data_IF_543221343637
#
_entry.id   IF_543221343637
#
_cell.length_a   1.000
_cell.length_b   1.000
_cell.length_c   1.000
_cell.angle_alpha   90.00
_cell.angle_beta   90.00
_cell.angle_gamma   90.00
#
_symmetry.space_group_name_H-M   'P 1'
#
loop_
_entity.id
_entity.type
_entity.pdbx_description
1 polymer ?
#
# COMPACT_ATOMS: atom_id res chain seq x y z
N UNK A 1 -11.06 7.15 0.81
CA UNK A 1 -11.04 8.34 -0.38
C UNK A 1 -11.53 10.20 0.22
N UNK A 2 -12.32 9.87 1.61
CA UNK A 2 -12.96 11.07 2.24
C UNK A 2 -11.45 11.76 3.32
N UNK A 3 -9.92 10.58 3.77
CA UNK A 3 -9.15 11.77 3.72
C UNK A 3 -8.47 12.30 3.25
N UNK A 4 -8.04 11.93 2.27
CA UNK A 4 -7.37 12.43 0.87
C UNK A 4 -7.58 13.88 0.76
N UNK A 5 -9.19 14.27 0.64
CA UNK A 5 -9.93 15.42 0.41
C UNK A 5 -9.50 16.16 1.75
N UNK A 6 -9.50 15.68 2.93
CA UNK A 6 -9.45 16.32 3.99
C UNK A 6 -7.94 16.90 4.20
N UNK A 7 -7.04 16.13 3.82
CA UNK A 7 -5.08 16.41 3.96
C UNK A 7 -5.31 17.61 3.26
N UNK A 8 -5.58 17.41 1.92
CA UNK A 8 -5.58 18.36 0.97
C UNK A 8 -6.03 19.95 1.47
N UNK A 9 -7.29 19.97 2.26
CA UNK A 9 -7.53 21.47 2.74
C UNK A 9 -6.89 22.04 3.48
N UNK A 10 -6.51 20.66 4.65
CA UNK A 10 -6.14 21.15 5.96
C UNK A 10 -4.34 21.96 5.71
N UNK A 11 -4.27 21.76 4.59
CA UNK A 11 -2.66 22.24 3.83
C UNK A 11 -2.24 23.37 3.11
N UNK A 12 -4.46 24.07 2.59
CA UNK A 12 -4.19 24.97 2.06
C UNK A 12 -4.27 26.09 3.22
N UNK A 13 -3.88 27.05 3.05
CA UNK A 13 -3.51 27.89 4.28
C UNK A 13 -4.87 29.20 4.50
N UNK A 14 -6.33 28.49 4.78
CA UNK A 14 -7.98 28.77 4.89
C UNK A 14 -8.94 28.32 5.66
N UNK A 15 -8.19 27.57 6.22
CA UNK A 15 -9.50 26.98 7.51
C UNK A 15 -9.05 27.02 8.76
N UNK A 16 -10.29 27.86 9.32
CA UNK A 16 -10.21 27.63 10.81
C UNK A 16 -10.17 26.65 11.47
N UNK A 17 -9.88 27.00 12.95
CA UNK A 17 -9.52 25.68 14.40
C UNK A 17 -10.42 24.28 14.16
N UNK A 18 -11.18 24.36 13.44
CA UNK A 18 -12.27 23.16 13.65
C UNK A 18 -12.11 21.96 12.63
N UNK A 19 -11.33 22.51 11.44
CA UNK A 19 -10.48 21.61 10.88
C UNK A 19 -9.32 20.92 11.13
N UNK A 20 -8.57 21.70 11.69
CA UNK A 20 -7.71 20.68 12.74
C UNK A 20 -7.90 19.63 13.32
N UNK A 21 -9.11 20.22 14.34
CA UNK A 21 -9.33 18.97 15.20
C UNK A 21 -9.95 17.82 14.38
N UNK A 22 -11.39 18.08 13.29
CA UNK A 22 -11.14 17.05 12.45
C UNK A 22 -9.93 16.07 11.77
N UNK A 23 -9.13 16.75 11.22
CA UNK A 23 -7.32 16.12 10.87
C UNK A 23 -7.20 15.03 12.08
N UNK A 24 -6.98 15.93 12.95
CA UNK A 24 -6.56 14.87 14.16
C UNK A 24 -7.50 13.40 14.54
N UNK A 25 -8.54 13.84 15.01
CA UNK A 25 -9.34 12.73 14.98
C UNK A 25 -9.37 11.69 13.98
N UNK A 26 -9.45 12.11 12.58
CA UNK A 26 -9.18 11.23 11.39
C UNK A 26 -8.16 10.55 11.02
N UNK A 27 -6.92 11.41 11.92
CA UNK A 27 -5.54 10.55 11.81
C UNK A 27 -5.78 9.73 13.07
N UNK A 28 -6.21 9.65 13.71
CA UNK A 28 -6.45 8.17 15.27
C UNK A 28 -7.15 7.20 14.37
N UNK A 29 -8.52 7.84 13.58
CA UNK A 29 -8.95 6.23 13.31
C UNK A 29 -8.15 5.58 11.74
N UNK A 30 -7.52 6.55 11.07
CA UNK A 30 -7.33 6.03 10.00
C UNK A 30 -5.37 4.89 10.35
N UNK A 31 -5.02 5.55 11.58
CA UNK A 31 -4.00 3.95 12.24
C UNK A 31 -4.72 3.40 12.45
N UNK A 32 -5.97 3.06 13.33
CA UNK A 32 -6.45 2.00 14.18
C UNK A 32 -7.09 0.93 12.61
N UNK A 33 -7.79 1.96 11.83
CA UNK A 33 -7.68 0.97 10.08
C UNK A 33 -6.82 0.60 9.91
N UNK A 34 -6.20 0.94 9.57
CA UNK A 34 -4.39 0.51 9.17
C UNK A 34 -4.22 -0.72 9.57
N UNK A 35 -3.89 -1.18 10.90
CA UNK A 35 -3.50 -2.04 12.21
C UNK A 35 -4.30 -3.03 11.58
N UNK A 36 -5.53 -2.60 11.60
CA UNK A 36 -6.59 -3.73 11.34
C UNK A 36 -6.80 -4.72 9.76
N UNK A 37 -6.51 -3.09 8.83
CA UNK A 37 -6.40 -3.76 7.53
C UNK A 37 -4.94 -4.71 7.49
N UNK A 38 -3.91 -4.59 8.04
CA UNK A 38 -2.70 -5.11 7.91
C UNK A 38 -2.65 -6.40 8.20
N UNK A 39 -3.62 -6.46 9.83
CA UNK A 39 -3.61 -7.51 10.14
C UNK A 39 -4.50 -8.57 9.28
N UNK A 40 -5.65 -8.34 8.91
CA UNK A 40 -6.78 -8.82 8.23
C UNK A 40 -5.85 -9.15 7.09
N UNK A 41 -4.97 -8.55 6.61
CA UNK A 41 -4.22 -8.79 5.38
C UNK A 41 -3.43 -9.95 5.15
N UNK A 42 -2.37 -10.03 6.41
CA UNK A 42 -1.70 -11.34 6.88
C UNK A 42 -2.04 -12.06 7.27
N UNK A 43 -3.15 -12.42 7.85
CA UNK A 43 -3.87 -13.58 8.19
C UNK A 43 -4.87 -14.22 6.72
N UNK A 44 -5.01 -13.48 5.93
CA UNK A 44 -5.45 -14.20 4.28
C UNK A 44 -4.21 -14.26 3.40
N UNK A 45 -3.01 -14.18 3.75
CA UNK A 45 -2.04 -13.91 2.71
C UNK A 45 -1.61 -15.06 2.14
N UNK A 46 -1.92 -16.20 2.87
CA UNK A 46 -1.80 -17.69 2.51
C UNK A 46 -2.65 -18.75 1.70
N UNK A 47 -3.94 -17.71 1.76
CA UNK A 47 -5.08 -18.20 0.71
C UNK A 47 -5.29 -17.81 -0.30
N UNK A 48 -5.02 -16.19 -0.30
CA UNK A 48 -5.07 -15.20 -1.21
C UNK A 48 -4.82 -15.49 -2.99
N UNK A 49 -5.85 -15.69 -3.27
CA UNK A 49 -5.23 -15.80 -4.89
C UNK A 49 -3.98 -16.94 -5.28
N UNK A 50 -4.47 -18.29 -4.35
CA UNK A 50 -3.50 -19.40 -4.24
C UNK A 50 -2.17 -19.17 -3.36
N UNK A 51 -2.33 -18.20 -3.03
CA UNK A 51 -1.71 -17.43 -1.71
C UNK A 51 0.58 -18.61 -1.46
N UNK A 52 0.68 -18.15 -3.02
CA UNK A 52 1.79 -18.85 -3.22
C UNK A 52 2.75 -17.83 -2.13
N UNK A 53 3.94 -17.86 -2.42
CA UNK A 53 5.52 -17.39 -1.59
C UNK A 53 5.28 -15.74 -1.81
N UNK A 54 5.31 -15.42 -3.19
CA UNK A 54 5.16 -14.51 -4.18
C UNK A 54 4.34 -13.52 -3.19
N UNK A 55 3.07 -14.07 -3.14
CA UNK A 55 1.98 -12.99 -2.84
C UNK A 55 2.07 -12.52 -1.22
N UNK A 56 2.57 -13.64 -0.40
CA UNK A 56 2.85 -13.69 1.08
C UNK A 56 4.43 -12.47 1.35
N UNK A 57 4.73 -12.95 0.10
CA UNK A 57 6.65 -11.98 0.84
C UNK A 57 6.09 -10.49 0.49
N UNK A 58 5.23 -10.18 -0.74
CA UNK A 58 5.36 -9.03 -0.86
C UNK A 58 3.40 -8.39 0.31
N UNK A 59 3.00 -9.58 0.92
CA UNK A 59 2.00 -8.65 1.45
C UNK A 59 2.79 -8.65 2.89
N UNK A 60 3.34 -9.09 3.43
CA UNK A 60 4.73 -8.87 3.89
C UNK A 60 5.31 -7.54 4.11
N UNK A 61 6.14 -7.78 3.08
CA UNK A 61 6.66 -6.22 2.76
C UNK A 61 5.58 -4.70 3.19
N UNK A 62 4.74 -5.08 2.18
CA UNK A 62 3.65 -3.99 2.23
C UNK A 62 3.17 -3.86 3.65
N UNK A 63 2.75 -5.06 4.46
CA UNK A 63 2.43 -4.44 5.84
C UNK A 63 3.34 -3.93 6.85
N UNK A 64 4.59 -4.33 6.63
CA UNK A 64 5.81 -3.44 7.11
C UNK A 64 6.28 -2.47 6.84
N UNK A 65 5.94 -2.10 5.25
CA UNK A 65 6.30 -0.60 4.93
C UNK A 65 5.39 0.84 5.24
N UNK A 66 3.67 0.05 5.33
CA UNK A 66 2.52 1.39 5.47
C UNK A 66 2.68 1.03 7.32
N UNK A 67 3.10 0.15 7.53
CA UNK A 67 2.90 0.38 9.62
C UNK A 67 4.60 1.13 9.96
N UNK A 68 5.47 1.13 9.50
CA UNK A 68 6.68 1.86 9.98
C UNK A 68 6.24 3.20 9.30
N UNK A 69 5.77 3.06 7.93
CA UNK A 69 5.53 4.75 7.70
C UNK A 69 4.72 5.26 8.47
N UNK A 70 3.48 4.70 9.01
CA UNK A 70 2.47 5.28 9.87
C UNK A 70 3.40 5.40 11.50
N UNK A 71 4.04 4.43 11.52
CA UNK A 71 4.48 4.96 13.41
C UNK A 71 5.51 5.52 13.64
N UNK A 72 6.50 5.93 12.13
CA UNK A 72 7.26 7.32 12.26
C UNK A 72 6.69 8.51 11.51
N UNK A 73 5.37 8.69 10.73
CA UNK A 73 4.51 9.80 11.09
C UNK A 73 4.32 10.24 12.35
N UNK A 74 3.59 8.91 12.76
CA UNK A 74 2.87 9.57 14.19
C UNK A 74 3.98 9.94 15.31
N UNK A 75 5.14 9.53 15.11
CA UNK A 75 6.46 9.82 16.51
C UNK A 75 6.65 11.16 15.78
N UNK A 76 6.99 11.60 14.60
CA UNK A 76 7.17 12.80 13.93
C UNK A 76 6.28 14.17 14.71
N UNK A 77 5.02 13.86 14.29
CA UNK A 77 3.98 14.57 14.75
C UNK A 77 3.91 15.26 16.28
N UNK A 78 4.11 13.85 17.16
CA UNK A 78 4.31 14.18 18.63
C UNK A 78 5.89 14.74 19.44
N UNK A 79 6.38 15.29 18.18
CA UNK A 79 8.36 16.18 18.17
C UNK A 79 7.40 17.22 17.58
N UNK A 80 6.32 17.79 17.17
CA UNK A 80 6.65 18.74 16.12
C UNK A 80 7.22 19.03 15.00
N UNK A 81 7.43 18.02 14.71
CA UNK A 81 7.92 18.11 13.13
C UNK A 81 7.44 17.33 12.25
N UNK A 82 6.99 18.71 11.75
CA UNK A 82 5.76 18.89 10.80
C UNK A 82 6.07 18.58 9.38
N UNK A 83 7.27 18.39 9.07
CA UNK A 83 7.87 18.34 7.76
C UNK A 83 8.05 16.72 7.58
N UNK A 84 8.48 15.64 8.29
CA UNK A 84 8.75 14.66 8.57
C UNK A 84 7.44 14.26 8.58
N UNK A 85 6.77 14.35 9.32
CA UNK A 85 5.08 13.68 9.49
C UNK A 85 4.69 13.77 7.86
N UNK A 86 4.79 14.79 7.32
CA UNK A 86 4.09 14.88 6.12
C UNK A 86 5.08 13.93 4.92
N UNK A 87 6.38 13.86 5.41
CA UNK A 87 6.73 12.85 4.59
C UNK A 87 6.54 11.55 4.81
N UNK A 88 6.41 11.24 5.89
CA UNK A 88 6.12 9.55 6.42
C UNK A 88 4.79 9.20 5.84
N UNK A 89 4.13 10.21 6.10
CA UNK A 89 2.53 9.96 5.61
C UNK A 89 1.88 10.24 4.16
N UNK A 90 2.77 11.04 3.30
CA UNK A 90 3.18 10.35 1.83
C UNK A 90 3.84 9.45 1.81
N UNK A 91 4.35 8.91 2.18
CA UNK A 91 4.77 7.21 1.90
C UNK A 91 3.72 6.20 2.40
N UNK A 92 3.14 6.51 3.24
CA UNK A 92 1.68 5.30 3.49
C UNK A 92 0.37 5.62 2.86
N UNK A 93 0.27 7.05 2.00
CA UNK A 93 -0.56 6.60 1.55
C UNK A 93 -0.71 6.48 0.31
N UNK A 94 0.76 6.51 -0.51
CA UNK A 94 1.18 5.87 -1.56
C UNK A 94 1.17 4.05 -1.37
N UNK A 95 1.85 4.11 -0.52
CA UNK A 95 1.88 2.16 -0.39
C UNK A 95 0.16 1.49 -0.19
N UNK A 96 -1.08 2.30 0.00
CA UNK A 96 -2.30 2.24 0.45
C UNK A 96 -2.82 2.11 -1.28
N UNK A 97 -2.37 3.50 -1.87
CA UNK A 97 -2.54 3.38 -3.25
C UNK A 97 -2.21 1.74 -4.08
N UNK A 98 -0.96 1.04 -3.66
CA UNK A 98 -0.27 -0.19 -4.44
C UNK A 98 -2.13 -0.88 -4.57
N UNK A 99 -3.23 -0.93 -3.63
CA UNK A 99 -4.24 -1.99 -4.18
C UNK A 99 -5.07 -1.31 -5.54
N UNK A 100 -5.06 -0.27 -5.26
CA UNK A 100 -5.61 0.22 -6.95
C UNK A 100 -4.86 0.05 -8.03
N UNK A 101 -3.61 0.43 -8.04
CA UNK A 101 -2.36 0.02 -9.15
C UNK A 101 -2.65 -1.59 -9.23
N UNK A 102 -2.61 -2.57 -8.49
CA UNK A 102 -2.58 -3.84 -8.51
C UNK A 102 -3.63 -4.56 -8.83
N UNK A 103 -4.88 -4.09 -9.02
CA UNK A 103 -6.07 -4.70 -9.86
C UNK A 103 -5.71 -4.02 -11.54
N UNK A 104 -5.80 -2.72 -11.68
CA UNK A 104 -5.51 -2.62 -12.96
C UNK A 104 -4.17 -3.61 -13.46
N UNK A 105 -2.76 -3.50 -13.36
CA UNK A 105 -1.62 -4.57 -13.49
C UNK A 105 -2.73 -5.86 -13.85
N UNK A 106 -3.55 -6.33 -12.72
CA UNK A 106 -3.69 -7.70 -12.64
C UNK A 106 -4.42 -8.14 -13.62
N UNK A 107 -5.71 -6.91 -14.08
CA UNK A 107 -6.69 -7.45 -15.02
C UNK A 107 -6.13 -7.28 -16.66
N UNK A 108 -5.60 -6.51 -16.88
CA UNK A 108 -4.48 -5.83 -17.82
C UNK A 108 -3.56 -7.50 -18.13
N UNK A 109 -2.93 -8.00 -17.35
CA UNK A 109 -2.34 -8.77 -17.28
C UNK A 109 -2.92 -9.76 -17.53
N UNK A 110 -4.08 -10.25 -17.12
CA UNK A 110 -4.95 -11.30 -17.03
C UNK A 110 -5.70 -11.56 -18.77
N UNK A 111 -5.43 -10.27 -19.32
CA UNK A 111 -5.70 -10.38 -20.76
C UNK A 111 -4.93 -10.78 -21.44
N UNK A 112 -3.88 -10.24 -20.96
CA UNK A 112 -2.49 -10.64 -22.27
C UNK A 112 -2.16 -12.17 -21.81
N UNK A 113 -2.35 -12.70 -20.69
CA UNK A 113 -1.65 -14.59 -20.72
C UNK A 113 -3.18 -14.72 -21.39
N UNK A 114 -4.33 -14.71 -21.20
CA UNK A 114 -5.60 -15.05 -22.15
C UNK A 114 -4.83 -15.13 -23.77
N UNK A 115 -4.57 -13.87 -24.25
CA UNK A 115 -4.17 -14.01 -25.55
C UNK A 115 -2.78 -15.13 -25.80
N UNK A 116 -2.01 -15.56 -25.33
CA UNK A 116 -1.21 -16.06 -25.03
C UNK A 116 -1.46 -17.53 -25.20
N UNK A 117 -2.06 -17.53 -24.08
CA UNK A 117 -3.51 -19.09 -24.35
C UNK A 117 -2.26 -20.25 -23.70
N UNK A 118 -0.99 -20.31 -23.59
CA UNK A 118 -0.02 -21.16 -22.52
C UNK A 118 0.44 -21.13 -21.24
N UNK A 119 -0.43 -20.54 -21.23
CA UNK A 119 0.06 -20.68 -19.15
C UNK A 119 -0.95 -21.37 -18.17
N UNK A 120 -0.46 -22.02 -17.01
CA UNK A 120 -1.56 -23.09 -16.70
C UNK A 120 -1.15 -22.38 -15.02
N UNK A 121 -2.14 -22.56 -14.44
CA UNK A 121 -1.86 -22.05 -13.02
C UNK A 121 -2.26 -23.60 -12.05
N UNK A 122 -1.40 -24.17 -11.53
CA UNK A 122 -2.03 -25.27 -9.92
C UNK A 122 -2.66 -24.61 -9.44
N UNK A 123 -3.39 -25.67 -9.33
CA UNK A 123 -4.84 -25.51 -8.41
C UNK A 123 -4.92 -26.85 -7.39
N UNK A 124 -5.58 -27.06 -6.57
CA UNK A 124 -5.95 -27.96 -6.00
C UNK A 124 -7.50 -28.41 -6.76
N UNK A 125 -7.87 -29.65 -6.80
CA UNK A 125 -9.50 -30.29 -6.83
C UNK A 125 -9.97 -29.30 -6.00
N UNK A 126 -9.89 -29.49 -4.79
CA UNK A 126 -10.61 -28.72 -3.72
C UNK A 126 -11.01 -27.05 -4.04
N UNK A 127 -9.94 -26.82 -4.47
CA UNK A 127 -10.36 -24.72 -5.05
C UNK A 127 -10.81 -25.26 -6.03
N UNK A 128 -10.86 -25.79 -7.17
CA UNK A 128 -12.35 -26.06 -8.22
C UNK A 128 -13.14 -26.37 -7.69
N UNK A 129 -13.52 -27.14 -6.80
CA UNK A 129 -15.02 -27.56 -6.34
C UNK A 129 -15.46 -26.25 -5.71
N UNK A 130 -14.66 -25.30 -5.16
CA UNK A 130 -15.26 -24.28 -4.11
C UNK A 130 -14.88 -23.04 -5.40
N UNK A 131 -14.73 -22.66 -6.47
CA UNK A 131 -15.38 -22.01 -7.29
C UNK A 131 -16.83 -22.23 -7.70
N UNK A 132 -17.34 -23.33 -7.79
CA UNK A 132 -18.60 -23.89 -8.02
C UNK A 132 -19.73 -23.81 -6.86
N UNK A 133 -19.68 -23.36 -5.91
CA UNK A 133 -20.01 -23.83 -4.49
C UNK A 133 -20.13 -25.03 -3.95
N UNK A 134 -19.07 -25.78 -4.30
CA UNK A 134 -19.27 -27.16 -4.34
C UNK A 134 -18.15 -27.29 -2.54
N UNK A 135 -18.95 -28.47 -2.10
CA UNK A 135 -18.27 -29.15 -1.02
C UNK A 135 -17.55 -29.97 -1.73
N UNK A 136 -16.06 -30.19 -0.84
CA UNK A 136 -14.95 -31.59 -2.23
C UNK A 136 -15.75 -32.59 -1.78
N UNK A 137 -16.48 -32.79 -0.24
CA UNK A 137 -17.07 -33.72 0.19
C UNK A 137 -18.25 -34.46 -0.59
N UNK A 138 -18.44 -33.69 -2.32
CA UNK A 138 -19.80 -34.07 -2.86
C UNK A 138 -18.96 -33.63 -4.51
N UNK A 139 -17.85 -34.36 -4.93
CA UNK A 139 -17.23 -33.74 -6.04
C UNK A 139 -18.45 -33.61 -7.16
N UNK A 140 -19.83 -34.73 -7.22
CA UNK A 140 -20.82 -34.35 -8.20
C UNK A 140 -21.51 -33.32 -8.19
N UNK A 141 -21.30 -32.35 -7.52
CA UNK A 141 -21.46 -30.90 -7.71
C UNK A 141 -20.52 -30.19 -8.78
N UNK A 142 -19.45 -30.96 -9.37
CA UNK A 142 -19.17 -30.33 -9.97
C UNK A 142 -19.29 -30.16 -11.46
N UNK A 143 -19.71 -29.01 -12.46
CA UNK A 143 -20.57 -29.27 -13.80
C UNK A 143 -19.63 -30.28 -14.43
N UNK A 144 -20.75 -30.71 -15.60
CA UNK A 144 -20.03 -32.32 -16.30
C UNK A 144 -18.70 -31.63 -17.40
N UNK A 145 -18.89 -30.57 -18.18
CA UNK A 145 -17.65 -30.27 -18.59
C UNK A 145 -16.81 -29.71 -18.25
N UNK A 146 -16.45 -29.55 -16.54
CA UNK A 146 -15.68 -29.46 -15.76
C UNK A 146 -14.62 -30.84 -15.16
N UNK A 147 -15.68 -31.66 -15.00
CA UNK A 147 -15.83 -33.03 -15.07
C UNK A 147 -14.58 -33.74 -16.11
N UNK A 148 -15.22 -33.66 -17.14
CA UNK A 148 -14.51 -33.95 -18.17
C UNK A 148 -13.16 -33.59 -18.43
N UNK A 149 -12.81 -31.84 -17.98
CA UNK A 149 -11.61 -31.22 -18.13
C UNK A 149 -10.54 -31.95 -17.05
N UNK A 150 -11.32 -32.31 -15.87
CA UNK A 150 -10.48 -32.77 -15.05
C UNK A 150 -10.67 -33.96 -14.21
N UNK A 151 -10.65 -35.01 -14.81
CA UNK A 151 -11.23 -36.37 -14.24
C UNK A 151 -10.42 -36.78 -13.06
N UNK A 152 -9.08 -36.79 -13.11
CA UNK A 152 -7.99 -36.70 -11.80
C UNK A 152 -9.29 -36.59 -10.56
N UNK A 153 -9.95 -35.24 -10.80
CA UNK A 153 -10.97 -34.93 -9.46
C UNK A 153 -12.27 -35.69 -8.83
N UNK A 154 -12.17 -36.90 -9.76
CA UNK A 154 -13.35 -37.62 -9.77
C UNK A 154 -13.13 -38.67 -8.63
N UNK A 155 -11.83 -39.52 -8.70
CA UNK A 155 -11.15 -40.42 -7.65
C UNK A 155 -10.21 -39.53 -6.52
N UNK A 156 -9.81 -38.82 -6.78
CA UNK A 156 -8.79 -37.57 -6.61
C UNK A 156 -9.42 -37.14 -5.09
N UNK A 157 -7.78 -36.05 -3.80
CA UNK A 157 -8.03 -35.79 -3.14
C UNK A 157 -8.36 -34.22 -3.10
N UNK A 158 -8.78 -34.17 -2.01
CA UNK A 158 -9.27 -32.34 -1.98
C UNK A 158 -7.90 -31.67 -2.39
N UNK A 159 -6.84 -32.45 -2.07
CA UNK A 159 -5.28 -31.17 -2.01
C UNK A 159 -4.71 -32.21 -3.21
N UNK A 160 -5.27 -32.75 -4.07
CA UNK A 160 -5.00 -33.36 -5.40
C UNK A 160 -4.31 -31.98 -6.40
N UNK A 161 -3.07 -31.73 -6.81
CA UNK A 161 -2.52 -30.73 -7.34
C UNK A 161 -3.32 -31.07 -9.11
N UNK A 162 -3.92 -29.82 -10.21
CA UNK A 162 -4.13 -30.00 -10.84
C UNK A 162 -3.69 -28.94 -11.89
N UNK A 163 -2.87 -29.53 -13.14
CA UNK A 163 -2.46 -27.62 -13.66
C UNK A 163 -4.42 -27.41 -14.40
N UNK A 164 -4.61 -26.04 -14.55
CA UNK A 164 -5.68 -25.05 -14.62
C UNK A 164 -5.15 -24.10 -15.71
N UNK A 165 -5.88 -24.28 -16.97
CA UNK A 165 -5.42 -23.35 -17.99
C UNK A 165 -6.24 -21.95 -17.85
N UNK A 166 -5.16 -20.90 -18.13
CA UNK A 166 -5.38 -19.48 -17.06
C UNK A 166 -6.00 -18.88 -18.91
N UNK A 167 -7.51 -18.51 -18.65
CA UNK A 167 -8.11 -17.71 -19.23
C UNK A 167 -9.01 -16.94 -18.97
N UNK A 168 -9.08 -15.81 -19.18
CA UNK A 168 -9.89 -14.73 -18.56
C UNK A 168 -11.00 -14.50 -18.84
N UNK A 169 -11.70 -15.31 -19.96
CA UNK A 169 -12.71 -15.60 -20.62
C UNK A 169 -13.13 -16.97 -20.64
N UNK A 170 -13.09 -17.42 -19.79
CA UNK A 170 -13.57 -19.14 -19.75
C UNK A 170 -14.01 -19.41 -18.80
N UNK A 171 -14.35 -20.51 -18.34
CA UNK A 171 -14.95 -21.33 -16.80
C UNK A 171 -14.14 -20.54 -15.80
N UNK A 172 -14.82 -20.35 -14.47
CA UNK A 172 -14.95 -19.77 -13.03
C UNK A 172 -13.59 -20.03 -12.77
N UNK A 173 -12.94 -21.08 -12.90
CA UNK A 173 -11.58 -21.70 -12.62
C UNK A 173 -10.36 -21.18 -13.24
N UNK A 174 -10.69 -20.68 -14.94
CA UNK A 174 -9.85 -20.88 -15.85
C UNK A 174 -9.92 -18.99 -15.80
N UNK A 175 -10.86 -18.42 -15.33
CA UNK A 175 -10.91 -16.96 -14.64
C UNK A 175 -10.06 -16.88 -13.58
N UNK A 176 -10.39 -17.35 -12.62
CA UNK A 176 -9.51 -17.38 -11.36
C UNK A 176 -8.22 -18.09 -11.68
N UNK A 177 -7.99 -18.47 -12.59
CA UNK A 177 -6.10 -19.19 -12.73
C UNK A 177 -5.35 -17.89 -13.27
N UNK A 178 -6.04 -17.15 -14.04
CA UNK A 178 -5.49 -16.00 -14.89
C UNK A 178 -5.14 -14.96 -13.77
N UNK A 179 -6.18 -14.48 -13.02
CA UNK A 179 -6.23 -13.37 -11.88
C UNK A 179 -5.24 -13.94 -10.81
N UNK A 180 -4.97 -15.31 -10.51
CA UNK A 180 -4.01 -15.84 -9.26
C UNK A 180 -2.43 -15.78 -9.95
N UNK A 181 -2.07 -16.06 -11.03
CA UNK A 181 -1.05 -15.80 -11.88
C UNK A 181 -0.16 -14.47 -11.57
N UNK A 182 -0.98 -13.49 -12.25
CA UNK A 182 -1.01 -12.21 -12.45
C UNK A 182 -1.06 -11.50 -11.19
N UNK A 183 -1.44 -11.72 -9.74
CA UNK A 183 -1.57 -11.58 -8.45
C UNK A 183 -0.78 -11.09 -8.26
N UNK A 184 0.47 -11.70 -7.72
CA UNK A 184 1.77 -11.89 -6.88
C UNK A 184 2.73 -10.54 -7.70
N UNK A 185 2.56 -10.77 -8.98
CA UNK A 185 3.46 -9.93 -10.22
C UNK A 185 2.76 -8.68 -10.10
N UNK A 186 1.70 -8.63 -10.05
CA UNK A 186 1.05 -7.18 -10.15
C UNK A 186 1.19 -6.08 -8.60
N UNK A 187 1.59 -6.87 -7.78
CA UNK A 187 1.36 -6.57 -6.16
C UNK A 187 2.83 -5.95 -5.96
N UNK A 188 4.07 -6.62 -6.44
CA UNK A 188 5.13 -6.09 -6.67
C UNK A 188 5.63 -5.30 -7.56
N UNK A 189 4.83 -4.99 -8.96
CA UNK A 189 5.06 -4.09 -9.88
C UNK A 189 4.35 -2.52 -9.00
N UNK A 190 3.41 -3.30 -8.64
CA UNK A 190 2.63 -1.69 -8.14
C UNK A 190 3.79 -0.93 -6.85
N UNK A 191 3.58 -2.05 -5.95
CA UNK A 191 4.76 -1.39 -4.97
C UNK A 191 6.17 -1.06 -5.57
N UNK A 192 6.50 -1.45 -6.39
CA UNK A 192 7.70 -0.31 -6.80
C UNK A 192 7.45 1.02 -7.54
N UNK A 193 6.54 1.04 -7.92
CA UNK A 193 6.17 2.15 -9.17
C UNK A 193 5.82 3.57 -7.88
N UNK A 194 5.04 2.80 -6.70
CA UNK A 194 4.47 3.76 -5.42
C UNK A 194 5.94 3.82 -4.69
N UNK A 195 6.78 3.21 -4.28
CA UNK A 195 7.84 3.13 -3.71
C UNK A 195 8.94 4.43 -4.49
N UNK A 196 9.28 4.74 -5.45
CA UNK A 196 9.61 5.42 -6.80
C UNK A 196 9.11 6.90 -6.87
N UNK A 197 7.50 6.33 -7.33
CA UNK A 197 6.60 7.66 -7.67
C UNK A 197 6.58 8.45 -5.67
N UNK A 198 6.70 8.09 -4.73
CA UNK A 198 6.45 8.66 -3.65
C UNK A 198 7.93 9.76 -3.53
N UNK A 199 9.25 9.27 -4.19
CA UNK A 199 10.76 9.34 -3.63
C UNK A 199 10.56 10.82 -4.41
N UNK A 200 10.33 10.34 -5.75
CA UNK A 200 10.03 11.51 -6.57
C UNK A 200 9.13 12.35 -6.84
N UNK A 201 8.22 12.22 -5.77
CA UNK A 201 7.21 13.57 -5.68
C UNK A 201 7.80 14.32 -4.65
N UNK A 202 8.75 13.62 -3.43
CA UNK A 202 9.31 14.53 -2.52
C UNK A 202 10.71 15.27 -3.29
N UNK A 203 11.16 14.60 -3.92
CA UNK A 203 12.50 15.28 -4.81
C UNK A 203 11.92 16.73 -5.64
N UNK A 204 10.47 16.53 -6.04
CA UNK A 204 9.60 17.32 -7.01
C UNK A 204 9.19 18.38 -5.93
N UNK A 205 8.97 18.55 -4.55
CA UNK A 205 8.23 19.34 -3.89
C UNK A 205 9.27 19.89 -2.55
N UNK A 206 11.01 20.83 -3.14
CA UNK A 206 11.46 20.88 -1.62
C UNK A 206 11.07 22.32 -1.28
N UNK A 207 10.42 23.09 -1.82
CA UNK A 207 10.48 24.20 -1.53
C UNK A 207 9.38 23.94 -0.21
N UNK A 208 8.72 22.90 -0.20
CA UNK A 208 7.59 23.07 0.49
C UNK A 208 7.98 22.37 1.92
N UNK A 209 9.31 21.08 2.24
CA UNK A 209 9.67 20.58 2.94
C UNK A 209 10.33 21.81 3.70
N UNK A 210 10.90 22.91 2.97
CA UNK A 210 11.77 23.74 3.63
C UNK A 210 10.61 24.75 4.19
N UNK A 211 9.81 25.21 3.78
CA UNK A 211 8.16 26.09 4.52
C UNK A 211 8.37 25.15 5.81
N UNK A 212 8.09 24.23 5.33
CA UNK A 212 7.48 23.17 6.67
C UNK A 212 8.78 23.34 7.84
N UNK A 213 9.76 22.67 7.66
CA UNK A 213 10.84 23.12 8.54
C UNK A 213 10.32 24.12 9.16
N UNK A 214 10.88 25.28 9.08
CA UNK A 214 10.94 26.59 9.40
C UNK A 214 9.70 26.68 10.15
N UNK A 215 8.54 26.09 10.16
CA UNK A 215 7.47 26.45 11.24
C UNK A 215 7.74 25.43 11.97
N UNK A 216 7.88 24.17 11.99
CA UNK A 216 8.55 23.17 12.65
C UNK A 216 9.38 23.41 14.04
N UNK A 217 10.20 24.02 13.31
CA UNK A 217 11.15 25.05 14.21
C UNK A 217 10.33 25.70 15.14
N UNK A 218 9.92 26.72 14.54
CA UNK A 218 8.95 27.60 15.68
C UNK A 218 8.34 26.85 16.42
N UNK A 219 7.40 26.12 16.07
CA UNK A 219 6.53 25.56 16.92
C UNK A 219 7.12 24.56 18.45
N UNK A 220 8.46 24.03 17.62
CA UNK A 220 9.25 23.18 18.56
C UNK A 220 9.68 24.12 19.92
N UNK A 221 10.49 25.37 19.36
CA UNK A 221 10.89 26.88 20.22
C UNK A 221 9.98 27.48 21.29
N UNK A 222 8.64 27.09 20.94
CA UNK A 222 7.12 27.40 21.54
C UNK A 222 7.04 26.04 22.32
N UNK A 223 7.10 25.62 21.99
CA UNK A 223 6.85 24.29 23.03
C UNK A 223 8.20 23.98 24.15
N UNK A 224 9.42 25.01 24.07
CA UNK A 224 10.49 24.81 25.13
C UNK A 224 11.06 23.35 24.75
N UNK A 225 11.03 22.88 23.34
CA UNK A 225 12.22 22.09 23.12
C UNK A 225 13.59 22.37 23.13
N UNK A 226 14.40 21.69 23.67
CA UNK A 226 15.74 21.43 23.55
C UNK A 226 16.90 21.82 22.25
N UNK A 227 16.52 20.99 21.61
CA UNK A 227 17.12 21.48 20.21
C UNK A 227 15.76 21.31 18.64
N UNK A 228 15.34 22.82 19.25
CA UNK A 228 14.57 22.73 18.00
C UNK A 228 14.94 22.80 16.72
N UNK A 229 14.10 22.54 15.50
CA UNK A 229 14.80 22.00 13.90
C UNK A 229 15.18 20.67 13.98
N UNK A 230 15.87 20.43 14.79
CA UNK A 230 16.78 19.00 14.89
C UNK A 230 16.01 18.57 15.58
N UNK A 231 14.90 17.72 16.08
CA UNK A 231 14.49 16.73 16.50
C UNK A 231 13.49 15.66 15.56
N UNK A 232 13.28 14.56 16.15
CA UNK A 232 12.63 13.77 15.28
C UNK A 232 13.50 12.71 14.45
N UNK A 233 13.46 12.01 13.18
CA UNK A 233 13.78 11.65 12.52
C UNK A 233 14.87 12.61 11.21
N UNK A 234 15.26 13.85 11.69
CA UNK A 234 15.70 14.44 10.79
C UNK A 234 17.56 13.60 10.51
N UNK A 235 17.81 14.19 9.52
CA UNK A 235 19.50 13.35 8.89
C UNK A 235 20.21 14.32 9.98
N UNK A 236 19.90 15.39 10.46
CA UNK A 236 20.92 16.24 11.19
C UNK A 236 20.88 15.82 12.40
N UNK A 237 20.07 14.63 13.12
CA UNK A 237 20.57 14.17 14.14
C UNK A 237 20.96 12.73 13.93
N UNK A 238 20.48 12.37 13.19
CA UNK A 238 21.16 10.48 13.27
C UNK A 238 22.00 10.31 11.36
N UNK A 239 22.44 11.39 10.98
CA UNK A 239 23.19 11.29 9.91
C UNK A 239 24.40 12.49 10.05
N UNK A 240 25.02 12.45 8.40
CA UNK A 240 26.24 13.58 8.74
C UNK A 240 25.48 15.23 8.31
N UNK A 241 24.68 15.30 8.27
CA UNK A 241 23.87 16.53 7.97
C UNK A 241 24.08 17.82 8.96
N UNK A 242 24.87 18.77 8.51
CA UNK A 242 24.77 19.99 9.65
C UNK A 242 23.65 20.43 10.34
N UNK A 243 23.68 20.77 11.41
CA UNK A 243 22.50 21.40 12.32
C UNK A 243 21.49 22.39 11.50
N UNK A 244 20.43 22.28 11.40
CA UNK A 244 19.21 23.02 11.05
C UNK A 244 19.30 24.49 11.56
N UNK A 245 19.57 25.39 11.01
CA UNK A 245 19.34 27.11 11.28
C UNK A 245 18.43 28.09 10.79
N UNK A 246 17.37 28.35 11.28
CA UNK A 246 16.49 29.25 10.43
C UNK A 246 17.52 30.64 9.73
N UNK A 247 16.68 30.78 8.55
CA UNK A 247 17.67 31.94 7.80
C UNK A 247 16.70 32.91 8.91
N UNK A 248 17.84 33.76 8.83
CA UNK A 248 17.51 35.21 9.48
C UNK A 248 16.81 36.01 8.17
N UNK A 249 15.85 36.48 9.27
CA UNK A 249 14.22 36.92 8.99
C UNK A 249 14.68 38.32 8.00
N UNK A 250 15.62 38.93 7.51
CA UNK A 250 16.39 39.60 6.19
C UNK A 250 16.72 38.75 5.09
N UNK A 251 16.92 37.96 4.95
CA UNK A 251 17.17 37.01 3.60
C UNK A 251 16.28 36.75 2.94
N UNK A 252 15.11 36.11 3.58
CA UNK A 252 13.80 35.86 2.68
C UNK A 252 13.64 36.36 1.40
N UNK A 253 13.56 37.97 1.75
CA UNK A 253 13.24 38.91 1.06
C UNK A 253 13.97 38.93 -0.54
N UNK A 254 15.18 38.29 -0.67
CA UNK A 254 16.28 38.02 -1.06
C UNK A 254 15.86 37.00 -2.51
N UNK A 255 15.12 35.82 -1.99
CA UNK A 255 15.35 34.50 -2.50
C UNK A 255 14.00 34.28 -3.46
N UNK A 256 12.87 35.40 -2.99
CA UNK A 256 12.12 35.20 -3.60
C UNK A 256 11.77 36.33 -4.80
N UNK A 257 13.02 37.15 -5.06
CA UNK A 257 12.95 38.21 -6.04
C UNK A 257 13.79 38.05 -7.11
N UNK A 258 14.47 36.50 -7.41
CA UNK A 258 14.87 36.21 -9.12
C UNK A 258 14.22 35.02 -9.22
#
# INVERSE_FOLDING_TARGET
>A
MLGFVLARFSYLNVTGHKLLLLHRINGHIVILLALIANAGALMIARRAFGGGPEVQSIVGVLAILTTSSMALAYYNIKILQIDQHRVWMLRAWFYFGVIITTRLIMLTSAHIITLMGDYYQVQTCGEVAFYFGGNWNNPKTLPPPTLQMYPQCINGTQNMPIPVKANSCGMLEQVGASMGLSFGMALWLATIIHALGVEWYLWLTPAESTRLRHISYERQLEAGLKRPGNAGLMVDRWGDAPAFQPARSGSLQLVVAK
#
